data_IF_901629419503
#
_entry.id   IF_901629419503
#
_cell.length_a   1.000
_cell.length_b   1.000
_cell.length_c   1.000
_cell.angle_alpha   90.00
_cell.angle_beta   90.00
_cell.angle_gamma   90.00
#
_symmetry.space_group_name_H-M   'P 1'
#
loop_
_entity.id
_entity.type
_entity.pdbx_description
1 polymer ?
#
# COMPACT_ATOMS: atom_id res chain seq x y z
N UNK A 1 3.93 12.36 -34.26
CA UNK A 1 5.16 12.42 -32.89
C UNK A 1 5.10 11.50 -31.85
N UNK A 2 6.07 10.90 -32.05
CA UNK A 2 6.01 9.56 -30.92
C UNK A 2 6.56 9.81 -30.03
N UNK A 3 5.86 10.35 -28.81
CA UNK A 3 6.56 10.86 -27.41
C UNK A 3 6.54 9.33 -27.15
N UNK A 4 7.88 9.28 -26.82
CA UNK A 4 8.46 8.33 -26.04
C UNK A 4 8.37 8.02 -24.26
N UNK A 5 7.27 7.54 -24.02
CA UNK A 5 7.28 7.83 -22.11
C UNK A 5 8.23 6.60 -21.36
N UNK A 6 8.96 7.75 -20.44
CA UNK A 6 10.04 6.77 -19.52
C UNK A 6 8.87 6.63 -18.44
N UNK A 7 8.30 5.25 -18.15
CA UNK A 7 7.07 4.38 -17.53
C UNK A 7 8.02 4.79 -15.71
N UNK A 8 8.15 5.38 -15.28
CA UNK A 8 8.39 5.35 -13.47
C UNK A 8 7.34 3.81 -12.99
N UNK A 9 8.03 2.64 -13.57
CA UNK A 9 7.56 1.34 -12.70
C UNK A 9 8.25 0.95 -11.86
N UNK A 10 7.04 0.88 -10.77
CA UNK A 10 7.77 0.57 -9.27
C UNK A 10 7.44 -1.46 -9.63
N UNK A 11 8.51 -2.18 -10.07
CA UNK A 11 8.90 -3.43 -10.43
C UNK A 11 8.89 -3.85 -9.17
N UNK A 12 8.08 -5.03 -8.37
CA UNK A 12 8.25 -6.12 -7.80
C UNK A 12 8.47 -7.38 -8.32
N UNK A 13 9.25 -8.22 -8.21
CA UNK A 13 9.25 -9.63 -8.08
C UNK A 13 8.72 -10.49 -6.40
N UNK A 14 7.61 -11.23 -7.24
CA UNK A 14 6.94 -12.32 -6.17
C UNK A 14 8.24 -12.81 -5.39
N UNK A 15 7.98 -12.98 -3.96
CA UNK A 15 9.43 -13.70 -3.22
C UNK A 15 9.55 -15.41 -3.56
N UNK A 16 8.69 -15.57 -4.43
CA UNK A 16 9.02 -17.23 -5.29
C UNK A 16 9.53 -17.16 -6.62
N UNK A 17 9.91 -16.01 -6.96
CA UNK A 17 10.91 -15.11 -7.95
C UNK A 17 10.27 -15.96 -9.49
N UNK A 18 8.58 -16.59 -9.60
CA UNK A 18 7.91 -16.61 -10.57
C UNK A 18 7.17 -15.71 -10.78
N UNK A 19 6.99 -14.76 -10.49
CA UNK A 19 6.31 -13.34 -11.09
C UNK A 19 6.60 -11.73 -10.99
N UNK A 20 6.35 -11.53 -11.82
CA UNK A 20 6.65 -9.85 -11.99
C UNK A 20 5.19 -9.11 -11.82
N UNK A 21 5.26 -8.56 -11.02
CA UNK A 21 4.09 -7.50 -10.71
C UNK A 21 4.76 -5.80 -11.01
N UNK A 22 4.06 -5.39 -11.41
CA UNK A 22 3.83 -3.77 -11.81
C UNK A 22 3.13 -2.99 -11.40
N UNK A 23 2.99 -2.07 -10.57
CA UNK A 23 1.99 -1.21 -10.40
C UNK A 23 2.01 -0.01 -11.55
N UNK A 24 1.23 0.05 -12.85
CA UNK A 24 1.22 0.61 -13.46
C UNK A 24 0.61 2.22 -12.82
N UNK A 25 0.89 3.35 -12.90
CA UNK A 25 0.23 4.91 -12.83
C UNK A 25 -0.65 5.34 -13.34
N UNK A 26 -0.85 4.26 -14.70
CA UNK A 26 -1.60 4.36 -15.66
C UNK A 26 -2.73 4.14 -15.15
N UNK A 27 -4.06 5.07 -14.16
CA UNK A 27 -5.23 4.43 -14.28
C UNK A 27 -6.50 4.14 -15.04
N UNK A 28 -6.51 2.94 -14.90
CA UNK A 28 -7.90 2.38 -15.17
C UNK A 28 -8.80 3.22 -15.32
N UNK A 29 -9.04 4.59 -14.61
CA UNK A 29 -9.71 4.92 -14.59
C UNK A 29 -8.93 6.86 -13.44
N UNK A 30 -8.55 7.80 -15.12
CA UNK A 30 -7.73 8.76 -14.84
C UNK A 30 -7.99 9.52 -13.46
N UNK A 31 -8.84 9.70 -12.84
CA UNK A 31 -9.26 10.01 -11.60
C UNK A 31 -8.08 9.61 -10.00
N UNK A 32 -8.16 8.17 -10.10
CA UNK A 32 -7.36 7.19 -9.40
C UNK A 32 -5.94 7.32 -8.88
N UNK A 33 -5.16 8.61 -8.22
CA UNK A 33 -3.78 8.70 -8.50
C UNK A 33 -3.92 7.27 -7.16
N UNK A 34 -3.19 6.18 -7.71
CA UNK A 34 -2.41 4.77 -6.88
C UNK A 34 -0.69 4.45 -6.88
N UNK A 35 -0.63 4.44 -6.35
CA UNK A 35 1.07 4.56 -5.96
C UNK A 35 1.61 3.52 -4.44
N UNK A 36 3.14 3.32 -4.80
CA UNK A 36 3.82 2.99 -3.68
C UNK A 36 3.03 1.27 -3.10
N UNK A 37 2.69 0.32 -4.05
CA UNK A 37 2.30 -0.71 -3.37
C UNK A 37 3.13 -1.76 -3.00
N UNK A 38 2.57 -2.50 -1.86
CA UNK A 38 3.21 -3.44 -1.51
C UNK A 38 2.47 -4.89 -1.87
N UNK A 39 2.99 -5.82 -2.14
CA UNK A 39 2.52 -7.16 -2.21
C UNK A 39 3.15 -7.86 -1.14
N UNK A 40 1.72 -9.05 -0.66
CA UNK A 40 2.31 -10.10 0.45
C UNK A 40 3.05 -11.21 -0.38
N UNK A 41 4.13 -11.66 0.48
CA UNK A 41 4.26 -12.67 0.05
C UNK A 41 4.17 -14.18 -0.85
N UNK A 42 3.21 -14.30 -0.03
CA UNK A 42 1.93 -15.18 -0.29
C UNK A 42 0.55 -14.68 -1.55
N UNK A 43 1.07 -13.51 -2.27
CA UNK A 43 -0.15 -12.90 -2.71
C UNK A 43 -1.51 -12.75 -1.71
N UNK A 44 -1.75 -12.83 -1.22
CA UNK A 44 -2.73 -12.57 -0.31
C UNK A 44 -3.46 -11.66 0.21
N UNK A 45 -2.64 -10.54 -0.18
CA UNK A 45 -3.09 -9.14 0.25
C UNK A 45 -2.18 -8.31 -0.86
N UNK A 46 -2.47 -6.49 -1.18
CA UNK A 46 -1.96 -5.72 -1.79
C UNK A 46 -2.27 -4.65 -0.70
N UNK A 47 -1.23 -3.81 -0.20
CA UNK A 47 -0.93 -2.46 0.18
C UNK A 47 -0.52 -1.49 -0.98
N UNK A 48 -1.29 -0.37 -0.75
CA UNK A 48 -0.97 0.61 -1.78
C UNK A 48 -1.80 2.03 -1.15
N UNK A 49 -1.21 3.14 -1.94
CA UNK A 49 -1.72 4.71 -1.46
C UNK A 49 -2.68 4.41 -2.90
N UNK A 50 -3.89 5.47 -1.93
CA UNK A 50 -5.14 5.82 -3.11
C UNK A 50 -4.91 7.51 -2.29
N UNK A 51 -5.88 8.28 -3.06
CA UNK A 51 -5.98 9.55 -2.54
C UNK A 51 -6.45 9.81 -1.22
N UNK A 52 -7.14 8.21 -0.33
CA UNK A 52 -7.91 8.33 1.18
C UNK A 52 -6.46 7.45 1.87
N UNK A 53 -5.82 7.66 1.36
CA UNK A 53 -4.51 7.16 2.08
C UNK A 53 -4.12 5.45 2.00
N UNK A 54 -3.41 4.88 2.67
CA UNK A 54 -2.92 3.55 2.64
C UNK A 54 -4.53 2.92 2.45
N UNK A 55 -4.66 1.48 1.50
CA UNK A 55 -5.48 0.83 1.04
C UNK A 55 -5.18 -0.30 0.83
N UNK A 56 -6.08 -1.31 1.33
CA UNK A 56 -5.71 -2.86 1.34
C UNK A 56 -6.50 -3.60 0.49
N UNK A 57 -6.46 -4.29 -0.90
CA UNK A 57 -7.45 -5.44 -1.07
C UNK A 57 -6.66 -7.01 -1.30
N UNK A 58 -7.56 -8.01 -0.89
CA UNK A 58 -7.54 -9.16 -0.78
C UNK A 58 -7.41 -10.07 -1.79
N UNK A 59 -6.82 -10.94 -2.47
CA UNK A 59 -6.69 -12.13 -3.13
C UNK A 59 -7.81 -12.95 -2.69
N UNK A 60 -9.40 -12.99 -3.29
CA UNK A 60 -9.78 -14.25 -3.05
C UNK A 60 -9.65 -15.27 -4.18
N UNK A 61 -10.11 -16.49 -3.13
CA UNK A 61 -10.65 -17.91 -3.69
C UNK A 61 -10.55 -18.00 -5.46
N UNK A 62 -11.54 -17.17 -5.85
CA UNK A 62 -11.90 -17.39 -7.19
C UNK A 62 -10.48 -16.70 -8.06
N UNK A 63 -9.22 -16.46 -7.62
CA UNK A 63 -8.36 -15.23 -7.98
C UNK A 63 -9.23 -14.09 -8.70
N UNK A 64 -9.77 -13.36 -7.73
CA UNK A 64 -10.26 -12.09 -7.59
C UNK A 64 -9.89 -11.33 -6.95
N UNK A 65 -9.09 -9.85 -6.84
CA UNK A 65 -9.11 -9.15 -6.08
C UNK A 65 -10.15 -8.63 -5.31
N UNK A 66 -10.47 -8.14 -4.07
CA UNK A 66 -11.36 -7.63 -3.78
C UNK A 66 -11.42 -6.20 -3.80
N UNK A 67 -12.80 -5.30 -3.64
CA UNK A 67 -12.60 -4.50 -3.97
C UNK A 67 -11.17 -4.15 -2.59
N UNK A 68 -11.14 -2.50 -2.83
CA UNK A 68 -10.08 -1.45 -1.42
C UNK A 68 -10.64 -1.41 -0.38
N UNK A 69 -9.85 -1.28 0.36
CA UNK A 69 -10.44 -0.56 1.70
C UNK A 69 -9.39 -0.06 2.31
N UNK A 70 -9.81 1.49 2.98
CA UNK A 70 -8.94 2.61 3.00
C UNK A 70 -8.72 2.33 4.87
N UNK A 71 -7.60 1.99 5.15
CA UNK A 71 -6.80 1.37 6.29
C UNK A 71 -6.27 2.45 7.29
N UNK A 72 -6.52 3.67 6.43
CA UNK A 72 -5.76 5.06 7.02
C UNK A 72 -6.95 5.92 8.25
N UNK A 73 -7.85 5.52 8.58
CA UNK A 73 -8.46 5.36 9.31
C UNK A 73 -8.57 4.71 10.54
N UNK A 74 -7.95 3.28 10.44
CA UNK A 74 -7.56 2.92 11.92
C UNK A 74 -6.56 3.04 12.62
N UNK A 75 -5.10 4.00 11.47
CA UNK A 75 -3.39 4.13 11.84
C UNK A 75 -4.14 5.38 12.48
N UNK A 76 -5.20 6.09 12.82
CA UNK A 76 -5.21 7.47 14.00
C UNK A 76 -4.49 8.42 13.29
N UNK A 77 -4.66 8.67 12.39
CA UNK A 77 -3.96 9.93 11.53
C UNK A 77 -4.75 10.97 10.84
N UNK A 78 -5.11 12.01 11.20
CA UNK A 78 -5.29 12.96 10.21
C UNK A 78 -4.30 13.60 9.10
N UNK A 79 -3.36 13.04 9.47
CA UNK A 79 -2.12 13.61 8.14
C UNK A 79 -2.39 12.40 7.07
N UNK A 80 -1.62 12.65 5.92
CA UNK A 80 -0.60 11.80 5.20
C UNK A 80 -0.22 10.69 5.60
N UNK A 81 -0.55 9.51 5.27
CA UNK A 81 0.37 8.13 5.74
C UNK A 81 1.13 7.64 4.36
N UNK A 82 1.72 7.48 4.20
CA UNK A 82 2.46 7.15 2.29
C UNK A 82 3.29 5.99 2.48
N UNK A 83 3.96 5.19 2.20
CA UNK A 83 4.96 4.10 1.59
C UNK A 83 4.45 2.85 2.52
N UNK A 84 3.92 2.02 2.39
CA UNK A 84 3.69 0.74 3.34
C UNK A 84 4.33 -0.24 2.94
N UNK A 85 5.16 -0.60 4.21
CA UNK A 85 5.52 -1.59 3.97
C UNK A 85 5.41 -2.64 5.03
N UNK A 86 5.54 -3.84 4.99
CA UNK A 86 5.28 -5.21 5.86
C UNK A 86 6.77 -5.79 6.14
N UNK A 87 6.81 -6.03 7.59
CA UNK A 87 8.00 -6.67 7.92
C UNK A 87 8.23 -7.96 7.44
N UNK A 88 9.14 -8.43 7.29
CA UNK A 88 9.61 -9.72 7.00
C UNK A 88 8.77 -10.97 7.41
N UNK A 89 8.63 -10.73 8.84
CA UNK A 89 7.85 -11.44 9.80
C UNK A 89 6.51 -11.80 9.80
N UNK A 90 5.91 -10.82 9.08
CA UNK A 90 4.62 -10.32 8.87
C UNK A 90 3.98 -9.87 9.87
N UNK A 91 4.82 -9.09 10.78
CA UNK A 91 3.93 -8.67 12.09
C UNK A 91 3.67 -7.23 12.46
N UNK A 92 4.56 -6.50 11.41
CA UNK A 92 4.23 -5.08 11.67
C UNK A 92 4.13 -4.75 10.21
N UNK A 93 3.32 -3.45 10.16
CA UNK A 93 2.87 -2.54 8.75
C UNK A 93 4.34 -1.46 9.44
N UNK A 94 5.30 -1.06 8.56
CA UNK A 94 5.96 0.35 8.65
C UNK A 94 5.28 1.43 7.54
N UNK A 95 4.91 2.26 7.86
CA UNK A 95 4.92 3.40 7.00
C UNK A 95 5.43 4.74 7.22
N UNK A 96 5.51 5.67 6.46
CA UNK A 96 6.17 7.12 6.86
C UNK A 96 4.56 7.65 6.84
N UNK A 97 4.67 8.63 8.01
CA UNK A 97 3.63 10.01 7.84
C UNK A 97 4.05 10.99 8.59
N UNK A 98 3.06 11.84 7.95
CA UNK A 98 3.47 13.58 7.83
C UNK A 98 2.93 14.40 9.55
N UNK A 99 2.79 13.32 9.96
CA UNK A 99 2.34 13.67 11.52
C UNK A 99 3.34 14.36 12.50
N UNK A 100 2.94 15.66 13.09
CA UNK A 100 4.06 16.12 13.39
C UNK A 100 4.77 15.08 14.72
N UNK A 101 6.09 14.63 14.27
CA UNK A 101 6.73 14.18 15.67
C UNK A 101 7.67 15.49 16.74
N UNK A 102 7.59 14.69 17.58
CA UNK A 102 8.84 15.06 18.52
C UNK A 102 10.00 15.99 18.52
N UNK A 103 10.50 15.36 17.93
CA UNK A 103 11.93 15.77 16.86
C UNK A 103 11.89 16.87 16.07
N UNK A 104 11.82 18.41 16.32
CA UNK A 104 12.09 19.54 14.80
C UNK A 104 12.91 18.69 13.67
N UNK A 105 12.90 17.25 13.26
CA UNK A 105 13.56 17.15 12.20
C UNK A 105 12.80 17.95 11.15
N UNK A 106 13.40 19.06 9.91
CA UNK A 106 13.15 19.91 8.87
C UNK A 106 11.57 19.57 8.57
N UNK A 107 10.70 21.01 8.67
CA UNK A 107 9.35 21.14 8.11
C UNK A 107 8.93 20.17 7.11
N UNK A 108 8.04 19.84 7.15
CA UNK A 108 7.46 18.96 5.67
C UNK A 108 8.44 17.67 5.70
N UNK A 109 9.05 17.15 6.69
CA UNK A 109 9.52 15.42 6.16
C UNK A 109 8.48 14.28 7.19
N UNK A 110 8.42 13.40 6.54
CA UNK A 110 7.30 12.72 7.27
C UNK A 110 8.58 11.69 7.47
N UNK A 111 8.09 10.48 9.50
CA UNK A 111 8.90 10.17 9.93
C UNK A 111 8.46 8.88 9.57
N UNK A 112 8.96 7.88 9.97
CA UNK A 112 8.75 6.12 9.87
C UNK A 112 7.85 5.96 11.12
N UNK A 113 6.79 5.29 10.98
CA UNK A 113 5.91 4.64 12.18
C UNK A 113 6.20 3.23 11.79
N UNK A 114 5.07 2.57 12.49
CA UNK A 114 4.87 1.22 12.77
C UNK A 114 3.88 0.86 13.50
N UNK A 115 2.66 -0.04 13.15
CA UNK A 115 1.53 -0.74 13.56
C UNK A 115 2.00 -2.27 13.27
N UNK A 116 0.86 -3.01 14.54
CA UNK A 116 0.86 -4.20 14.27
C UNK A 116 -0.08 -4.51 13.05
N UNK A 117 0.41 -5.60 12.37
CA UNK A 117 -0.07 -6.18 11.03
C UNK A 117 -1.54 -7.17 11.62
N UNK A 118 -1.85 -7.35 12.39
CA UNK A 118 -3.02 -7.71 12.84
C UNK A 118 -4.64 -6.97 12.16
N UNK A 119 -3.95 -5.42 12.01
CA UNK A 119 -5.54 -4.78 11.73
C UNK A 119 -5.75 -4.78 10.14
N UNK A 120 -4.69 -6.13 9.66
CA UNK A 120 -5.45 -6.24 7.96
C UNK A 120 -6.21 -7.72 8.44
N UNK A 121 -5.89 -8.13 9.19
CA UNK A 121 -7.41 -9.41 9.68
C UNK A 121 -8.43 -8.87 10.42
N UNK A 122 -8.70 -7.70 10.38
CA UNK A 122 -10.28 -6.87 10.67
C UNK A 122 -10.72 -6.11 9.26
N UNK A 123 -10.05 -6.09 8.60
CA UNK A 123 -10.33 -5.51 7.25
C UNK A 123 -10.62 -7.18 6.27
N UNK A 124 -9.81 -8.33 6.44
CA UNK A 124 -9.92 -9.13 5.82
C UNK A 124 -11.71 -10.15 5.78
N UNK A 125 -12.04 -9.66 7.37
CA UNK A 125 -13.10 -10.13 7.65
C UNK A 125 -14.32 -9.57 6.75
N UNK A 126 -13.87 -8.65 5.96
CA UNK A 126 -14.90 -7.67 5.42
C UNK A 126 -15.36 -7.75 4.02
N UNK A 127 -14.26 -9.25 3.59
CA UNK A 127 -14.48 -9.57 2.20
C UNK A 127 -15.36 -11.59 2.76
N UNK A 128 -16.24 -11.00 1.67
CA UNK A 128 -16.92 -12.43 2.11
C UNK A 128 -16.47 -13.57 0.81
N UNK A 129 -15.73 -14.34 1.27
CA UNK A 129 -15.70 -15.86 0.09
C UNK A 129 -16.42 -15.82 -0.87
#
# INVERSE_FOLDING_TARGET
>A
MNKTYIVTLLLFVAPNGKRLFFTSTRPIDKSKNEADAYIAPDESYILFIRRDGINICFHMKNKIWSRSFSISKVLNSEFEDTWPRVSYDGKFIFFSSFRPSKEKLINNTPSIYWVSSLVIEEFRKLVKE
#
